data_IF_087462856012
#
_entry.id   IF_087462856012
#
_cell.length_a   1.000
_cell.length_b   1.000
_cell.length_c   1.000
_cell.angle_alpha   90.00
_cell.angle_beta   90.00
_cell.angle_gamma   90.00
#
_symmetry.space_group_name_H-M   'P 1'
#
loop_
_entity.id
_entity.type
_entity.pdbx_description
1 polymer ?
#
# COMPACT_ATOMS: atom_id res chain seq x y z
N UNK A 1 16.82 -16.99 -45.22
CA UNK A 1 15.52 -17.85 -44.88
C UNK A 1 15.69 -18.05 -43.18
N UNK A 2 16.98 -18.50 -42.79
CA UNK A 2 17.47 -18.80 -41.04
C UNK A 2 16.88 -17.43 -40.04
N UNK A 3 16.87 -15.93 -40.41
CA UNK A 3 16.60 -14.81 -39.85
C UNK A 3 15.06 -14.98 -39.42
N UNK A 4 14.31 -15.86 -40.39
CA UNK A 4 12.61 -15.73 -40.11
C UNK A 4 12.06 -16.72 -39.16
N UNK A 5 13.07 -17.60 -38.62
CA UNK A 5 12.38 -18.68 -37.61
C UNK A 5 12.46 -18.06 -36.72
N UNK A 6 13.37 -17.24 -35.93
CA UNK A 6 13.79 -16.45 -34.62
C UNK A 6 13.05 -15.79 -34.36
N UNK A 7 12.32 -14.64 -35.26
CA UNK A 7 11.37 -14.01 -34.75
C UNK A 7 10.11 -15.04 -34.49
N UNK A 8 9.18 -15.87 -35.21
CA UNK A 8 8.62 -16.63 -35.27
C UNK A 8 8.46 -17.24 -33.38
N UNK A 9 9.58 -18.35 -33.82
CA UNK A 9 9.59 -18.62 -32.31
C UNK A 9 10.23 -17.43 -30.57
N UNK A 10 10.14 -16.44 -30.99
CA UNK A 10 10.22 -15.28 -30.05
C UNK A 10 8.57 -15.12 -29.60
N UNK A 11 7.90 -14.95 -30.54
CA UNK A 11 6.35 -14.98 -30.78
C UNK A 11 5.31 -15.58 -29.81
N UNK A 12 5.76 -16.68 -29.90
CA UNK A 12 5.50 -18.18 -29.45
C UNK A 12 6.14 -18.60 -27.90
N UNK A 13 7.63 -18.14 -27.51
CA UNK A 13 8.32 -18.22 -26.54
C UNK A 13 8.01 -17.04 -25.69
N UNK A 14 7.71 -15.59 -26.29
CA UNK A 14 7.04 -14.57 -24.73
C UNK A 14 5.72 -15.23 -23.77
N UNK A 15 4.88 -15.59 -24.33
CA UNK A 15 3.64 -16.13 -23.46
C UNK A 15 3.78 -17.05 -22.41
N UNK A 16 4.88 -18.02 -22.76
CA UNK A 16 5.24 -19.17 -22.04
C UNK A 16 6.12 -18.85 -21.21
N UNK A 17 7.40 -18.02 -21.63
CA UNK A 17 7.63 -16.98 -20.51
C UNK A 17 7.44 -16.00 -19.57
N UNK A 18 6.63 -15.89 -20.26
CA UNK A 18 5.71 -14.95 -18.89
C UNK A 18 4.72 -15.57 -18.13
N UNK A 19 4.10 -16.89 -18.54
CA UNK A 19 3.55 -17.68 -17.36
C UNK A 19 4.82 -18.35 -16.58
N UNK A 20 5.72 -18.77 -16.98
CA UNK A 20 6.78 -19.13 -16.19
C UNK A 20 7.39 -18.11 -15.08
N UNK A 21 7.20 -16.69 -15.49
CA UNK A 21 7.66 -15.83 -14.54
C UNK A 21 6.71 -15.90 -13.83
N UNK A 22 5.28 -15.90 -13.83
CA UNK A 22 3.81 -15.48 -13.06
C UNK A 22 3.73 -16.74 -12.23
N UNK A 23 4.41 -17.59 -12.77
CA UNK A 23 4.32 -19.14 -11.81
C UNK A 23 5.38 -19.11 -10.84
N UNK A 24 6.81 -18.56 -10.96
CA UNK A 24 7.71 -18.56 -9.97
C UNK A 24 7.26 -17.39 -8.88
N UNK A 25 6.67 -16.19 -9.30
CA UNK A 25 6.21 -15.27 -8.73
C UNK A 25 5.04 -15.62 -7.76
N UNK A 26 4.07 -15.96 -8.28
CA UNK A 26 2.58 -17.22 -7.51
C UNK A 26 3.48 -18.21 -6.43
N UNK A 27 4.51 -18.85 -6.90
CA UNK A 27 4.88 -19.96 -5.94
C UNK A 27 6.13 -19.15 -4.63
N UNK A 28 6.49 -17.97 -4.67
CA UNK A 28 7.23 -17.16 -3.86
C UNK A 28 6.06 -16.38 -2.99
N UNK A 29 5.55 -16.11 -3.59
CA UNK A 29 4.30 -15.40 -2.55
C UNK A 29 3.53 -16.89 -2.04
N UNK A 30 3.16 -17.90 -2.07
CA UNK A 30 2.29 -18.89 -1.52
C UNK A 30 3.71 -19.18 -0.64
N UNK A 31 4.80 -19.58 -0.73
CA UNK A 31 5.45 -19.83 0.30
C UNK A 31 5.96 -18.91 1.71
N UNK A 32 5.87 -17.17 0.62
CA UNK A 32 6.24 -16.52 2.18
C UNK A 32 4.84 -16.42 2.97
N UNK A 33 3.82 -16.70 2.51
CA UNK A 33 2.75 -17.02 3.15
C UNK A 33 2.73 -17.46 3.95
N UNK A 34 2.49 -18.95 3.36
CA UNK A 34 2.52 -20.63 4.41
C UNK A 34 3.84 -19.99 5.47
N UNK A 35 4.78 -19.93 5.66
CA UNK A 35 6.12 -19.79 6.15
C UNK A 35 5.33 -18.54 7.42
N UNK A 36 4.55 -17.54 7.38
CA UNK A 36 3.88 -16.79 8.50
C UNK A 36 3.71 -17.54 9.87
N UNK A 37 3.24 -18.51 10.48
CA UNK A 37 2.88 -19.10 11.27
C UNK A 37 4.82 -19.46 12.30
N UNK A 38 5.21 -20.01 11.18
CA UNK A 38 6.58 -20.50 11.55
C UNK A 38 8.03 -19.31 11.71
N UNK A 39 7.53 -18.62 11.14
CA UNK A 39 8.41 -16.67 10.76
C UNK A 39 8.10 -16.32 12.38
N UNK A 40 7.05 -16.09 12.90
CA UNK A 40 6.19 -15.32 13.99
C UNK A 40 6.55 -15.76 15.02
N UNK A 41 7.19 -17.22 15.30
CA UNK A 41 7.62 -18.47 16.19
C UNK A 41 9.27 -18.00 16.28
N UNK A 42 9.77 -18.08 15.31
CA UNK A 42 11.41 -18.60 14.84
C UNK A 42 12.22 -17.07 14.91
N UNK A 43 11.62 -16.12 14.36
CA UNK A 43 12.68 -14.71 13.64
C UNK A 43 11.85 -13.57 14.13
N UNK A 44 11.69 -13.62 15.62
CA UNK A 44 11.00 -12.87 16.69
C UNK A 44 11.89 -11.37 16.52
N UNK A 45 12.98 -11.26 16.51
CA UNK A 45 13.85 -10.39 17.08
C UNK A 45 14.48 -9.80 15.60
N UNK A 46 14.07 -10.19 14.32
CA UNK A 46 14.55 -9.91 13.10
C UNK A 46 13.02 -8.93 12.32
N UNK A 47 11.54 -9.56 13.30
CA UNK A 47 10.59 -8.32 12.95
C UNK A 47 10.84 -7.56 13.46
N UNK A 48 10.74 -7.86 15.41
CA UNK A 48 11.19 -6.69 15.66
C UNK A 48 12.35 -5.57 15.26
N UNK A 49 13.19 -6.25 14.77
CA UNK A 49 14.36 -5.00 14.04
C UNK A 49 13.74 -4.23 13.01
N UNK A 50 13.22 -4.93 12.24
CA UNK A 50 12.35 -4.71 10.83
C UNK A 50 11.58 -3.55 11.57
N UNK A 51 10.30 -3.51 12.49
CA UNK A 51 9.86 -2.91 12.82
C UNK A 51 10.02 -1.41 13.04
N UNK A 52 11.40 -1.59 14.31
CA UNK A 52 11.94 -0.98 15.03
C UNK A 52 12.39 -0.13 13.58
N UNK A 53 13.14 -0.50 12.55
CA UNK A 53 13.80 0.05 11.09
C UNK A 53 12.94 1.11 10.81
N UNK A 54 11.23 0.52 10.07
CA UNK A 54 10.44 0.87 9.47
C UNK A 54 9.35 1.75 10.27
N UNK A 55 9.55 1.77 11.64
CA UNK A 55 8.61 2.75 12.43
C UNK A 55 9.52 4.19 13.43
N UNK A 56 10.85 3.66 13.19
CA UNK A 56 11.70 4.58 13.62
C UNK A 56 13.13 5.42 12.67
N UNK A 57 13.31 4.54 12.04
CA UNK A 57 14.64 3.97 11.30
C UNK A 57 15.76 4.15 11.88
N UNK A 58 16.83 4.65 11.19
CA UNK A 58 18.58 4.50 11.32
C UNK A 58 18.64 5.80 11.65
N UNK A 59 17.47 7.15 12.58
CA UNK A 59 18.04 8.30 13.16
C UNK A 59 16.68 9.10 13.23
N UNK A 60 16.69 9.52 14.26
CA UNK A 60 15.00 9.90 14.94
C UNK A 60 14.42 10.97 14.26
N UNK A 61 15.27 12.36 13.52
CA UNK A 61 15.17 13.33 12.78
C UNK A 61 14.58 13.13 10.77
N UNK A 62 15.12 11.88 10.37
CA UNK A 62 14.88 11.02 9.56
C UNK A 62 13.77 10.26 9.71
N UNK A 63 12.94 9.88 10.40
CA UNK A 63 12.02 9.30 10.50
C UNK A 63 10.86 9.81 10.27
N UNK A 64 10.88 10.98 10.68
CA UNK A 64 9.53 11.90 10.61
C UNK A 64 9.32 12.13 9.29
N UNK A 65 10.31 12.40 8.34
CA UNK A 65 10.46 12.70 7.15
C UNK A 65 10.40 11.13 6.19
N UNK A 66 10.07 10.03 6.75
CA UNK A 66 10.18 8.85 6.52
C UNK A 66 8.89 8.61 6.03
N UNK A 67 8.31 7.32 5.61
CA UNK A 67 6.96 6.24 5.36
C UNK A 67 6.35 7.14 6.26
N UNK A 68 5.78 7.67 7.47
CA UNK A 68 5.50 7.94 8.60
C UNK A 68 4.87 9.82 7.94
N UNK A 69 5.81 10.26 7.69
CA UNK A 69 5.87 11.93 7.17
C UNK A 69 5.04 11.75 5.40
N UNK A 70 5.31 10.64 4.88
CA UNK A 70 5.19 10.92 3.36
C UNK A 70 3.61 10.66 3.64
N UNK A 71 3.37 10.02 4.22
CA UNK A 71 1.97 9.44 4.45
C UNK A 71 1.26 10.55 4.88
N UNK A 72 1.35 11.29 5.76
CA UNK A 72 0.49 12.26 6.74
C UNK A 72 0.78 13.32 5.75
N UNK A 73 1.82 13.92 5.00
CA UNK A 73 1.67 14.58 4.14
C UNK A 73 0.76 14.65 3.11
N UNK A 74 0.63 12.92 2.26
CA UNK A 74 -0.12 13.17 1.19
C UNK A 74 -1.46 12.74 2.27
N UNK A 75 -2.01 12.40 2.88
CA UNK A 75 -3.05 12.48 3.60
C UNK A 75 -3.74 14.06 4.15
N UNK A 76 -2.44 14.67 4.61
CA UNK A 76 -3.18 16.37 4.56
C UNK A 76 -3.68 17.04 3.39
N UNK A 77 -2.51 16.39 1.90
CA UNK A 77 -3.19 17.25 1.30
C UNK A 77 -4.05 16.73 0.21
N UNK A 78 -4.40 15.38 0.38
CA UNK A 78 -5.43 14.63 -0.22
C UNK A 78 -6.92 14.60 0.80
N UNK A 79 -6.99 14.47 1.78
CA UNK A 79 -8.15 15.07 2.74
C UNK A 79 -8.73 16.78 2.22
N UNK A 80 -7.31 17.78 2.07
CA UNK A 80 -8.04 18.91 2.00
C UNK A 80 -8.61 19.35 0.56
N UNK A 81 -8.14 18.58 -0.45
CA UNK A 81 -8.88 18.72 -1.90
C UNK A 81 -9.73 17.46 -1.70
N UNK A 82 -10.72 16.56 -0.80
CA UNK A 82 -11.89 16.20 -1.21
C UNK A 82 -12.57 16.95 -0.23
N UNK A 83 -12.54 17.69 0.85
CA UNK A 83 -13.06 18.98 1.26
C UNK A 83 -13.66 19.81 0.66
N UNK A 84 -12.80 20.46 -0.04
CA UNK A 84 -12.67 21.33 -1.43
C UNK A 84 -13.09 21.14 -2.49
N UNK A 85 -12.94 20.25 -2.63
CA UNK A 85 -13.81 19.50 -4.15
C UNK A 85 -15.58 19.79 -3.73
N UNK A 86 -15.36 18.44 -2.51
CA UNK A 86 -16.94 18.04 -2.15
C UNK A 86 -17.49 19.09 -1.80
N UNK A 87 -17.00 20.03 -1.06
CA UNK A 87 -18.33 21.66 -0.93
C UNK A 87 -18.20 22.00 -2.13
N UNK A 88 -17.65 22.35 -3.04
CA UNK A 88 -17.98 23.26 -4.83
C UNK A 88 -18.75 22.57 -5.01
N UNK A 89 -18.72 21.00 -5.16
CA UNK A 89 -19.79 20.31 -5.98
C UNK A 89 -20.98 20.10 -5.31
N UNK A 90 -21.27 20.50 -4.23
CA UNK A 90 -22.07 20.60 -3.32
C UNK A 90 -22.90 21.90 -3.15
N UNK A 91 -21.81 22.64 -3.29
CA UNK A 91 -22.13 24.16 -3.24
C UNK A 91 -23.31 24.90 -4.55
N UNK A 92 -22.54 24.25 -5.94
CA UNK A 92 -23.13 24.09 -6.76
C UNK A 92 -24.82 23.63 -6.80
N UNK A 93 -24.97 22.99 -5.85
CA UNK A 93 -26.59 22.44 -5.67
C UNK A 93 -27.02 23.20 -4.97
N UNK A 94 -26.71 24.13 -4.01
CA UNK A 94 -26.84 24.47 -2.88
C UNK A 94 -27.08 23.63 -2.14
N UNK A 95 -26.61 22.69 -1.82
CA UNK A 95 -26.82 21.13 -0.62
C UNK A 95 -24.93 21.15 -0.06
N UNK A 96 -25.00 22.43 0.41
CA UNK A 96 -23.25 22.31 0.91
C UNK A 96 -23.04 21.70 2.22
N UNK A 97 -24.34 21.93 3.07
CA UNK A 97 -24.18 20.94 4.54
C UNK A 97 -23.98 19.33 4.01
N UNK A 98 -23.89 19.03 3.15
CA UNK A 98 -23.83 17.23 3.38
C UNK A 98 -22.18 17.25 2.90
N UNK A 99 -20.66 18.30 2.66
CA UNK A 99 -19.38 18.21 2.74
C UNK A 99 -19.23 16.57 3.62
N UNK A 100 -19.65 17.14 5.00
CA UNK A 100 -19.26 16.17 5.77
C UNK A 100 -19.52 14.30 5.44
N UNK A 101 -20.75 14.13 4.68
CA UNK A 101 -21.11 13.04 3.98
C UNK A 101 -19.94 12.97 3.06
N UNK A 102 -19.80 13.63 1.78
CA UNK A 102 -18.79 13.55 0.94
C UNK A 102 -17.36 13.09 1.76
N UNK A 103 -16.89 13.86 2.96
CA UNK A 103 -15.54 13.07 3.64
C UNK A 103 -16.00 11.62 4.00
N UNK A 104 -16.63 11.26 4.87
CA UNK A 104 -17.02 10.40 5.62
C UNK A 104 -16.93 9.12 5.10
N UNK A 105 -17.81 9.49 3.47
CA UNK A 105 -18.11 7.88 2.42
C UNK A 105 -17.26 7.54 2.03
N UNK A 106 -16.65 8.98 1.01
CA UNK A 106 -15.78 8.34 -0.01
C UNK A 106 -13.86 8.40 0.37
N UNK A 107 -13.95 9.64 1.37
CA UNK A 107 -12.39 9.34 1.77
C UNK A 107 -12.49 7.93 2.65
N UNK A 108 -12.98 7.61 3.51
CA UNK A 108 -12.90 6.30 3.80
C UNK A 108 -12.92 4.88 3.32
N UNK A 109 -13.71 5.12 2.33
CA UNK A 109 -13.97 4.08 1.62
C UNK A 109 -12.92 3.53 0.41
N UNK A 110 -12.63 4.55 -0.05
CA UNK A 110 -11.86 4.43 -1.51
C UNK A 110 -10.28 5.70 -1.52
N UNK A 111 -10.75 6.53 -1.22
CA UNK A 111 -9.45 7.75 -1.66
C UNK A 111 -8.59 7.64 -0.11
N UNK A 112 -8.35 7.40 1.17
CA UNK A 112 -7.42 6.80 2.17
C UNK A 112 -6.89 5.78 2.21
N UNK A 113 -7.25 4.72 1.58
CA UNK A 113 -6.63 3.62 1.23
C UNK A 113 -5.79 3.28 0.17
N UNK A 114 -5.93 3.69 -1.02
CA UNK A 114 -5.56 4.75 -1.95
C UNK A 114 -4.38 4.99 -1.97
N UNK A 115 -4.30 6.40 -1.02
CA UNK A 115 -3.13 7.20 -0.93
C UNK A 115 -2.54 6.31 0.21
N UNK A 116 -2.52 5.53 0.85
CA UNK A 116 -1.95 4.61 2.28
C UNK A 116 -1.25 3.59 1.25
N UNK A 117 -1.87 3.48 0.46
CA UNK A 117 -1.06 2.13 -0.72
C UNK A 117 -0.32 2.73 -1.80
N UNK A 118 -0.20 3.90 -1.96
CA UNK A 118 0.64 4.93 -2.79
C UNK A 118 1.62 5.39 -1.71
N UNK A 119 1.76 5.75 -0.62
CA UNK A 119 2.74 6.11 0.49
C UNK A 119 3.57 4.76 0.94
N UNK A 120 3.04 4.04 0.62
CA UNK A 120 3.31 2.19 1.38
C UNK A 120 4.29 1.83 0.36
N UNK A 121 3.96 1.81 -1.00
CA UNK A 121 4.78 1.63 -2.49
C UNK A 121 5.79 2.58 -2.48
N UNK A 122 5.47 3.74 -2.67
CA UNK A 122 6.74 4.75 -2.59
C UNK A 122 8.04 4.54 -1.70
N UNK A 123 7.69 4.10 -0.19
CA UNK A 123 8.74 4.25 0.86
C UNK A 123 8.68 2.88 1.25
N UNK A 124 8.24 2.48 2.03
CA UNK A 124 8.77 0.89 2.25
C UNK A 124 8.82 0.10 1.37
N UNK A 125 7.75 -0.28 0.57
CA UNK A 125 8.22 -0.72 -1.00
C UNK A 125 9.41 -0.66 -1.25
N UNK A 126 9.64 0.89 -2.52
CA UNK A 126 11.02 0.67 -3.07
C UNK A 126 12.23 0.88 -1.91
N UNK A 127 11.85 0.82 -0.66
CA UNK A 127 12.99 0.71 0.07
C UNK A 127 13.08 -1.10 0.26
N UNK A 128 12.47 -1.71 -0.01
CA UNK A 128 12.35 -3.25 0.71
C UNK A 128 12.85 -4.04 -0.65
N UNK A 129 13.05 -3.47 -1.96
CA UNK A 129 13.33 -3.76 -2.98
C UNK A 129 14.91 -3.27 -3.43
N UNK A 130 14.72 -2.40 -2.65
CA UNK A 130 16.38 -1.84 -3.09
C UNK A 130 17.33 -2.29 -1.85
N UNK A 131 17.08 -2.65 -1.06
CA UNK A 131 18.02 -3.65 0.53
C UNK A 131 17.87 -5.06 -0.18
N UNK A 132 16.40 -5.94 -0.76
CA UNK A 132 16.93 -7.12 -1.07
C UNK A 132 17.64 -7.22 -2.29
N UNK A 133 17.60 -6.36 -4.05
CA UNK A 133 18.17 -6.21 -4.60
C UNK A 133 20.07 -6.13 -4.35
N UNK A 134 20.33 -5.23 -3.69
CA UNK A 134 21.86 -5.06 -2.93
C UNK A 134 22.13 -6.07 -2.56
N UNK A 135 21.32 -6.78 -0.97
CA UNK A 135 21.86 -8.16 -0.93
C UNK A 135 21.94 -9.43 -1.45
N UNK A 136 21.44 -9.40 -3.17
CA UNK A 136 21.06 -10.09 -4.28
C UNK A 136 22.28 -10.19 -4.99
N UNK A 137 22.70 -8.92 -5.29
CA UNK A 137 23.99 -8.96 -5.87
C UNK A 137 25.34 -8.87 -5.17
N UNK A 138 25.17 -8.71 -3.46
CA UNK A 138 26.47 -8.87 -2.61
C UNK A 138 26.38 -10.56 -2.52
N UNK A 139 25.28 -11.30 -3.09
CA UNK A 139 25.52 -12.43 -2.95
C UNK A 139 25.20 -13.20 -1.39
N UNK A 140 24.77 -12.04 -0.63
CA UNK A 140 24.09 -12.76 0.94
C UNK A 140 23.15 -13.58 1.05
N UNK A 141 22.55 -13.52 -0.03
CA UNK A 141 21.27 -13.98 0.13
C UNK A 141 21.76 -15.33 -0.21
N UNK A 142 22.80 -16.10 -1.05
CA UNK A 142 23.12 -17.06 -1.33
C UNK A 142 24.14 -17.76 -0.30
N UNK A 143 24.83 -16.85 0.48
CA UNK A 143 25.44 -16.77 1.83
C UNK A 143 24.53 -17.65 2.98
N UNK A 144 22.95 -17.04 3.25
CA UNK A 144 22.19 -17.67 4.31
C UNK A 144 22.08 -18.97 3.90
N UNK A 145 21.48 -19.37 2.48
CA UNK A 145 21.39 -20.63 2.02
C UNK A 145 22.61 -21.65 2.12
N UNK A 146 23.58 -21.44 1.96
CA UNK A 146 24.64 -21.78 2.59
C UNK A 146 24.87 -21.95 3.78
N UNK A 147 24.59 -21.23 4.59
CA UNK A 147 24.27 -21.49 6.16
C UNK A 147 23.19 -21.96 6.65
N UNK A 148 22.15 -22.74 6.19
CA UNK A 148 20.88 -23.58 5.99
C UNK A 148 20.08 -22.48 6.84
N UNK A 149 20.19 -21.31 6.32
CA UNK A 149 18.70 -20.37 7.00
C UNK A 149 18.10 -20.09 5.51
N UNK A 150 16.68 -20.45 5.41
CA UNK A 150 15.78 -20.70 4.46
C UNK A 150 15.74 -18.74 4.39
N UNK A 151 16.17 -18.41 2.92
CA UNK A 151 16.39 -17.28 2.75
C UNK A 151 14.81 -16.63 2.46
N UNK A 152 13.77 -17.15 1.94
CA UNK A 152 12.33 -16.65 1.79
C UNK A 152 11.44 -16.04 2.93
N UNK A 153 11.21 -17.27 3.91
CA UNK A 153 11.06 -17.23 4.93
C UNK A 153 11.76 -15.84 6.09
N UNK A 154 13.17 -16.11 5.96
CA UNK A 154 13.98 -14.89 6.83
C UNK A 154 14.15 -13.55 6.56
N UNK A 155 14.06 -13.13 4.75
CA UNK A 155 14.02 -12.21 4.34
C UNK A 155 12.90 -11.62 3.60
N UNK A 156 11.94 -12.40 3.02
CA UNK A 156 10.64 -11.93 2.64
C UNK A 156 9.19 -11.97 3.37
N UNK A 157 9.32 -13.39 4.24
CA UNK A 157 8.17 -13.01 5.22
C UNK A 157 7.86 -12.41 6.55
N UNK A 158 9.78 -11.98 7.05
CA UNK A 158 9.55 -11.30 8.15
C UNK A 158 8.98 -9.79 7.60
N UNK A 159 9.52 -9.16 6.33
CA UNK A 159 8.95 -8.01 5.74
C UNK A 159 7.99 -8.10 5.47
N UNK A 160 7.07 -8.85 5.29
CA UNK A 160 5.58 -8.94 5.35
C UNK A 160 4.59 -8.65 6.41
N UNK A 161 5.49 -9.10 7.38
CA UNK A 161 4.82 -9.51 9.15
C UNK A 161 5.11 -8.04 9.35
N UNK A 162 6.07 -7.49 9.11
CA UNK A 162 6.87 -6.22 9.77
C UNK A 162 5.84 -5.29 9.47
N UNK A 163 5.68 -4.85 7.34
CA UNK A 163 5.44 -3.95 7.08
C UNK A 163 3.58 -3.84 7.39
N UNK A 164 2.92 -5.20 7.57
CA UNK A 164 1.58 -5.50 7.85
C UNK A 164 1.18 -5.00 9.28
N UNK A 165 1.95 -4.90 10.07
CA UNK A 165 2.01 -4.24 11.49
C UNK A 165 2.12 -2.75 11.57
N UNK A 166 2.88 -2.48 10.79
CA UNK A 166 3.51 -0.83 10.67
C UNK A 166 2.55 -0.62 9.89
N UNK A 167 1.87 -0.76 9.14
CA UNK A 167 0.69 -0.04 8.39
C UNK A 167 -0.14 0.32 9.01
N UNK A 168 -0.88 -0.09 9.94
CA UNK A 168 -2.16 -0.16 11.01
C UNK A 168 -2.26 1.14 11.34
N UNK A 169 -0.93 1.11 12.72
CA UNK A 169 -0.91 2.44 13.01
C UNK A 169 -0.31 3.82 12.53
N UNK A 170 -0.08 3.52 10.77
CA UNK A 170 0.42 4.77 9.79
C UNK A 170 -0.70 5.09 9.44
N UNK A 171 -1.48 4.32 9.04
CA UNK A 171 -3.05 4.32 8.14
C UNK A 171 -3.90 4.77 9.16
N UNK A 172 -3.81 4.68 10.88
CA UNK A 172 -5.04 5.82 11.70
C UNK A 172 -4.17 7.05 11.63
N UNK A 173 -2.73 7.28 11.82
CA UNK A 173 -2.71 8.55 11.39
C UNK A 173 -2.83 9.50 10.53
N UNK A 174 -2.48 8.76 8.90
CA UNK A 174 -2.80 9.17 7.81
C UNK A 174 -4.75 9.61 7.53
N UNK A 175 -5.61 8.47 8.10
CA UNK A 175 -6.92 8.63 8.10
C UNK A 175 -7.65 9.52 9.14
N UNK A 176 -7.23 10.19 10.12
CA UNK A 176 -7.15 10.83 10.94
C UNK A 176 -6.64 12.46 10.26
N UNK A 177 -5.85 12.47 10.05
CA UNK A 177 -4.69 13.17 9.34
C UNK A 177 -5.59 13.88 8.41
N UNK A 178 -6.26 13.02 7.33
CA UNK A 178 -7.35 13.31 5.78
C UNK A 178 -8.45 13.68 6.59
N UNK A 179 -8.97 13.43 7.45
CA UNK A 179 -10.15 13.67 8.30
C UNK A 179 -10.14 15.39 8.40
N UNK A 180 -9.06 15.60 9.71
CA UNK A 180 -9.01 16.71 10.28
C UNK A 180 -8.53 17.96 8.70
N UNK A 181 -7.59 17.66 7.93
CA UNK A 181 -7.66 18.50 7.04
C UNK A 181 -9.21 18.82 6.17
N UNK A 182 -9.76 17.76 5.74
CA UNK A 182 -10.81 18.21 5.12
C UNK A 182 -11.48 19.37 6.00
N UNK A 183 -11.96 19.15 7.22
CA UNK A 183 -12.72 19.73 7.98
C UNK A 183 -12.22 21.00 8.07
N UNK A 184 -10.67 21.37 8.45
CA UNK A 184 -10.25 22.68 8.62
C UNK A 184 -10.73 23.36 7.25
N UNK A 185 -10.58 23.06 5.69
CA UNK A 185 -10.59 23.72 4.55
C UNK A 185 -11.85 24.26 4.88
N UNK A 186 -13.10 23.18 5.05
CA UNK A 186 -14.61 23.55 5.07
C UNK A 186 -14.79 24.52 5.72
N UNK A 187 -13.96 23.98 6.66
CA UNK A 187 -14.89 25.21 8.01
C UNK A 187 -13.90 26.46 8.29
N UNK A 188 -12.57 26.80 7.77
CA UNK A 188 -11.92 27.93 8.29
C UNK A 188 -12.04 28.67 6.48
N UNK A 189 -11.74 27.55 5.14
CA UNK A 189 -11.83 28.16 4.16
C UNK A 189 -12.90 28.73 3.61
N UNK A 190 -14.54 27.69 3.65
CA UNK A 190 -15.45 28.04 3.37
C UNK A 190 -16.56 28.43 3.92
N UNK A 191 -16.13 29.02 5.36
CA UNK A 191 -16.76 29.03 6.23
C UNK A 191 -18.02 28.42 6.64
N UNK A 192 -18.50 27.42 6.26
CA UNK A 192 -19.15 26.17 6.70
C UNK A 192 -19.54 25.97 8.01
N UNK A 193 -20.28 26.10 8.94
CA UNK A 193 -20.32 25.99 10.52
C UNK A 193 -20.21 24.61 10.69
N UNK A 194 -18.83 24.30 11.82
CA UNK A 194 -18.23 23.44 12.27
C UNK A 194 -19.38 22.26 12.42
N UNK A 195 -20.45 22.45 13.04
CA UNK A 195 -21.65 21.53 13.90
C UNK A 195 -22.40 21.28 12.70
N UNK A 196 -22.58 21.76 11.65
CA UNK A 196 -23.17 21.35 10.34
C UNK A 196 -22.38 19.98 9.47
N UNK A 197 -21.35 20.76 9.23
CA UNK A 197 -19.86 19.18 8.66
C UNK A 197 -20.14 17.97 9.81
N UNK A 198 -19.56 18.43 11.33
CA UNK A 198 -19.83 17.33 12.09
C UNK A 198 -20.72 16.13 12.52
N UNK A 199 -22.22 17.20 11.92
CA UNK A 199 -23.17 16.24 12.64
C UNK A 199 -23.42 15.31 11.20
N UNK A 200 -23.16 15.58 9.82
CA UNK A 200 -23.10 15.10 8.53
C UNK A 200 -22.26 14.17 8.50
N UNK A 201 -20.60 14.41 9.21
CA UNK A 201 -19.58 13.33 8.94
C UNK A 201 -19.80 12.35 9.85
N UNK A 202 -20.53 12.45 11.43
CA UNK A 202 -20.95 11.83 12.00
C UNK A 202 -21.88 10.80 11.66
N UNK A 203 -22.83 11.29 11.21
CA UNK A 203 -23.85 10.99 10.46
C UNK A 203 -24.00 9.47 9.39
N UNK A 204 -23.18 9.69 9.01
CA UNK A 204 -22.18 8.79 7.25
C UNK A 204 -21.14 8.19 7.82
N UNK A 205 -20.53 8.21 9.02
CA UNK A 205 -19.29 7.31 9.35
C UNK A 205 -19.84 6.12 10.28
N UNK A 206 -20.30 5.31 9.29
CA UNK A 206 -20.03 3.58 10.55
C UNK A 206 -18.94 3.28 10.90
N UNK A 207 -18.60 2.83 11.55
CA UNK A 207 -17.64 1.96 12.12
C UNK A 207 -17.22 0.86 11.43
N UNK A 208 -18.13 0.11 10.85
CA UNK A 208 -18.16 -1.15 9.33
C UNK A 208 -17.35 -0.47 8.59
N UNK A 209 -17.53 1.13 8.09
CA UNK A 209 -16.86 1.73 6.86
C UNK A 209 -15.27 1.84 7.45
N UNK A 210 -14.80 2.38 8.57
CA UNK A 210 -13.74 2.33 9.11
C UNK A 210 -13.09 0.89 9.24
N UNK A 211 -13.76 -0.47 9.68
CA UNK A 211 -13.38 -1.66 9.53
C UNK A 211 -12.46 -1.96 8.16
N UNK A 212 -13.50 -1.83 7.24
CA UNK A 212 -13.27 -2.46 5.74
C UNK A 212 -12.27 -1.82 5.35
N UNK A 213 -12.06 -0.60 5.53
CA UNK A 213 -10.96 0.54 4.93
C UNK A 213 -10.10 -0.04 5.80
N UNK A 214 -9.97 -0.31 6.84
CA UNK A 214 -8.44 -0.87 7.42
C UNK A 214 -8.31 -2.62 6.66
N UNK A 215 -9.00 -2.99 6.49
CA UNK A 215 -8.93 -4.38 5.76
C UNK A 215 -8.75 -4.43 4.47
N UNK A 216 -9.02 -3.32 3.63
CA UNK A 216 -8.27 -3.08 2.38
C UNK A 216 -7.19 -2.79 2.46
N UNK A 217 -6.54 -1.84 3.31
CA UNK A 217 -5.50 -1.76 3.70
C UNK A 217 -4.15 -2.17 4.10
N UNK A 218 -4.73 -3.30 4.57
CA UNK A 218 -3.79 -4.79 5.09
C UNK A 218 -3.58 -5.48 3.81
N UNK A 219 -4.90 -5.59 3.05
CA UNK A 219 -4.77 -6.62 1.76
C UNK A 219 -3.62 -5.81 1.00
N UNK A 220 -3.99 -4.62 0.82
CA UNK A 220 -2.71 -3.43 -0.32
C UNK A 220 -1.40 -3.71 0.47
N UNK A 221 -1.29 -3.59 1.40
CA UNK A 221 0.27 -3.77 1.96
C UNK A 221 0.75 -5.27 1.88
N UNK A 222 -0.02 -6.21 2.10
CA UNK A 222 0.36 -7.65 1.59
C UNK A 222 0.68 -7.56 0.14
N UNK A 223 0.29 -7.73 -0.24
CA UNK A 223 0.30 -7.42 -1.94
C UNK A 223 1.39 -6.65 -2.55
N UNK A 224 1.53 -5.70 -2.38
CA UNK A 224 2.72 -4.46 -2.36
C UNK A 224 3.93 -4.78 -1.94
N UNK A 225 4.06 -5.01 -0.67
CA UNK A 225 5.41 -5.92 -0.24
C UNK A 225 5.57 -7.28 -1.04
N UNK A 226 4.89 -8.05 -1.17
CA UNK A 226 4.96 -9.37 -1.88
C UNK A 226 5.26 -8.50 -3.05
N UNK A 227 4.94 -8.00 -4.12
CA UNK A 227 5.68 -7.74 -5.44
C UNK A 227 7.36 -6.70 -5.21
N UNK A 228 6.88 -6.08 -4.19
CA UNK A 228 8.13 -5.44 -4.51
C UNK A 228 9.63 -6.44 -3.22
N UNK A 229 9.07 -7.05 -2.58
CA UNK A 229 10.18 -8.18 -2.00
C UNK A 229 10.42 -8.99 -3.46
N UNK A 230 9.60 -9.54 -4.38
CA UNK A 230 9.72 -10.74 -5.86
C UNK A 230 10.94 -9.59 -6.23
N UNK A 231 10.13 -8.71 -6.75
CA UNK A 231 11.73 -7.33 -7.46
C UNK A 231 12.95 -7.47 -7.04
N UNK A 232 13.00 -6.99 -5.69
CA UNK A 232 14.34 -7.26 -4.95
C UNK A 232 15.29 -8.79 -5.40
N UNK A 233 14.56 -9.56 -4.41
CA UNK A 233 15.01 -10.49 -4.59
C UNK A 233 15.71 -11.70 -5.70
N UNK A 234 14.38 -11.15 -7.08
CA UNK A 234 15.02 -11.49 -8.14
C UNK A 234 15.77 -10.49 -9.33
N UNK A 235 16.01 -9.45 -8.29
CA UNK A 235 17.41 -8.43 -8.77
C UNK A 235 18.44 -8.67 -9.81
N UNK A 236 18.61 -8.53 -11.08
CA UNK A 236 20.06 -8.87 -11.32
C UNK A 236 20.47 -7.58 -12.32
N UNK A 237 21.60 -8.10 -12.60
CA UNK A 237 22.31 -7.27 -13.64
C UNK A 237 23.30 -6.05 -12.28
N UNK A 238 23.54 -5.82 -11.30
CA UNK A 238 24.26 -4.44 -10.44
C UNK A 238 23.57 -3.73 -9.76
N UNK A 239 24.04 -3.04 -9.78
CA UNK A 239 23.49 -1.51 -8.83
C UNK A 239 21.77 -0.89 -10.37
N UNK A 240 22.50 -0.81 -11.04
CA UNK A 240 21.62 -0.28 -12.32
C UNK A 240 20.21 -1.62 -12.37
N UNK A 241 20.64 -2.76 -12.27
CA UNK A 241 19.40 -3.32 -11.94
C UNK A 241 18.53 -3.37 -11.26
N UNK A 242 19.41 -3.09 -9.92
CA UNK A 242 18.14 -2.80 -8.88
C UNK A 242 17.39 -1.76 -8.74
N UNK A 243 17.98 -0.54 -9.55
CA UNK A 243 17.34 0.60 -9.90
C UNK A 243 15.86 0.11 -11.45
N UNK A 244 15.94 -0.61 -11.77
CA UNK A 244 14.62 -1.17 -12.93
C UNK A 244 14.60 -1.59 -11.82
N UNK A 245 14.56 -2.64 -10.67
CA UNK A 245 13.75 -3.83 -10.26
C UNK A 245 12.69 -2.72 -9.15
N UNK A 246 13.14 -1.73 -8.71
CA UNK A 246 12.81 -0.49 -7.76
C UNK A 246 11.20 0.15 -8.89
N UNK A 247 11.62 0.49 -9.80
CA UNK A 247 10.66 1.02 -11.14
C UNK A 247 9.66 0.42 -11.47
N UNK A 248 9.61 -0.81 -11.60
CA UNK A 248 8.89 -1.80 -12.39
C UNK A 248 8.07 -2.53 -11.06
N UNK A 249 8.79 -2.93 -9.66
CA UNK A 249 7.80 -2.90 -8.68
C UNK A 249 6.96 -1.96 -8.25
N UNK A 250 7.38 -0.60 -7.79
CA UNK A 250 6.98 0.56 -8.12
C UNK A 250 5.04 0.32 -9.10
N UNK A 251 5.16 0.21 -10.57
CA UNK A 251 4.44 0.19 -11.88
C UNK A 251 3.62 -0.97 -11.34
N UNK A 252 4.20 -1.96 -10.81
CA UNK A 252 3.24 -3.16 -10.58
C UNK A 252 2.12 -2.78 -9.60
N UNK A 253 2.74 -2.46 -8.06
CA UNK A 253 1.81 -2.04 -7.02
C UNK A 253 1.28 -1.39 -7.29
N UNK A 254 0.89 0.00 -7.99
CA UNK A 254 0.37 0.95 -7.98
C UNK A 254 -1.13 0.13 -8.98
N UNK A 255 -0.91 -0.49 -10.21
CA UNK A 255 -1.88 -1.01 -11.00
C UNK A 255 -2.68 -1.75 -10.04
N UNK A 256 -1.68 -2.59 -9.54
CA UNK A 256 -2.24 -4.15 -8.80
C UNK A 256 -3.47 -3.64 -7.80
N UNK A 257 -2.83 -2.55 -6.92
CA UNK A 257 -4.05 -2.23 -6.15
C UNK A 257 -4.87 -1.24 -6.57
N UNK A 258 -4.88 -0.49 -7.57
CA UNK A 258 -6.23 0.08 -8.01
C UNK A 258 -7.10 -1.18 -8.81
N UNK A 259 -6.30 -2.01 -9.11
CA UNK A 259 -7.57 -2.92 -9.53
C UNK A 259 -7.95 -3.91 -8.30
N UNK A 260 -6.94 -4.33 -7.36
CA UNK A 260 -7.58 -4.90 -6.04
C UNK A 260 -8.60 -3.64 -5.35
N UNK A 261 -8.88 -2.44 -5.10
CA UNK A 261 -9.46 -1.29 -4.96
C UNK A 261 -10.92 -1.25 -5.91
N UNK A 262 -10.62 -1.77 -6.95
CA UNK A 262 -11.81 -1.78 -7.66
C UNK A 262 -13.09 -2.66 -6.99
N UNK A 263 -12.20 -4.24 -6.90
CA UNK A 263 -12.77 -5.59 -6.98
C UNK A 263 -13.13 -5.44 -5.54
N UNK A 264 -12.28 -5.27 -4.30
CA UNK A 264 -12.55 -5.06 -3.22
C UNK A 264 -14.04 -4.15 -2.60
N UNK A 265 -14.59 -2.56 -3.21
CA UNK A 265 -15.29 -1.67 -3.46
C UNK A 265 -16.74 -2.70 -3.42
N UNK A 266 -16.35 -3.41 -5.05
CA UNK A 266 -17.57 -4.27 -5.08
C UNK A 266 -18.23 -5.31 -4.89
N UNK A 267 -17.07 -5.89 -3.87
CA UNK A 267 -17.51 -7.25 -2.96
C UNK A 267 -17.50 -6.52 -1.77
N UNK A 268 -17.22 -5.26 -1.08
CA UNK A 268 -17.57 -5.12 0.37
C UNK A 268 -18.95 -4.59 0.89
N UNK A 269 -19.11 -3.58 -0.98
CA UNK A 269 -20.16 -2.71 -0.36
C UNK A 269 -21.14 -2.89 -1.29
N UNK A 270 -21.35 -4.12 -2.42
CA UNK A 270 -21.83 -4.29 -3.92
C UNK A 270 -22.04 -3.32 -4.45
N UNK A 271 -23.04 -3.58 -5.68
CA UNK A 271 -23.52 -3.16 -6.65
C UNK A 271 -24.78 -1.99 -6.24
N UNK A 272 -25.32 -1.70 -5.12
CA UNK A 272 -26.18 -1.08 -4.69
C UNK A 272 -26.04 0.06 -3.94
N UNK A 273 -26.14 0.72 -3.97
CA UNK A 273 -25.99 2.45 -3.05
C UNK A 273 -26.51 2.57 -1.76
N UNK A 274 -26.65 1.66 -1.19
CA UNK A 274 -27.25 1.58 0.27
C UNK A 274 -25.78 2.70 1.18
N UNK A 275 -26.70 3.92 1.13
CA UNK A 275 -25.86 4.08 1.89
C UNK A 275 -26.11 4.25 3.84
N UNK A 276 -25.41 3.20 4.41
CA UNK A 276 -25.73 3.12 5.55
C UNK A 276 -25.30 4.49 6.46
N UNK A 277 -26.93 4.33 7.43
CA UNK A 277 -26.21 5.68 8.06
C UNK A 277 -26.13 4.95 9.84
N UNK A 278 -25.27 5.59 10.46
CA UNK A 278 -24.78 5.49 11.51
C UNK A 278 -25.92 5.49 12.58
N UNK A 279 -26.03 4.40 13.43
CA UNK A 279 -27.13 4.39 13.99
C UNK A 279 -26.69 4.21 15.48
#
# INVERSE_FOLDING_TARGET
MALRNGRARRVVDAPLQALEELGEQLSLYARAIVWIPRTLRRYRSEIARLLAEVSFGSGALIVILGTAGVMLSLSLFVGSLVGLQGFRALDSLGVEALTGFITAYFNTRDIAPLVASAALTATLGAGFTAQLGAMRISEEVDALEVMAVPSVPFLITTRVIAGVIAIIPMYTIGLLASFAASRLNVTLINNLPGGTYDHYFDLFLPVSDVLYSYLKVIIFAVVIILIHCHYGYSAKGGPAGVGIAVGRSVRLSIVSTAILDFFLTLVIYGTSTSVSVAG
#
